data_IF_092558294520
#
_entry.id   IF_092558294520
#
_cell.length_a   1.000
_cell.length_b   1.000
_cell.length_c   1.000
_cell.angle_alpha   90.00
_cell.angle_beta   90.00
_cell.angle_gamma   90.00
#
_symmetry.space_group_name_H-M   'P 1'
#
loop_
_entity.id
_entity.type
_entity.pdbx_description
1 polymer ?
#
# COMPACT_ATOMS: atom_id res chain seq x y z
N UNK A 1 8.62 -19.99 16.55
CA UNK A 1 9.32 -18.98 15.76
C UNK A 1 7.93 -18.56 15.16
N UNK A 2 7.08 -17.79 15.93
CA UNK A 2 5.56 -17.18 15.28
C UNK A 2 5.08 -16.42 16.14
N UNK A 3 4.87 -15.46 15.32
CA UNK A 3 3.81 -13.75 15.54
C UNK A 3 5.24 -12.68 15.91
N UNK A 4 5.96 -12.78 16.68
CA UNK A 4 7.26 -11.31 16.70
C UNK A 4 6.98 -10.95 15.56
N UNK A 5 7.80 -11.39 14.44
CA UNK A 5 8.25 -11.17 12.62
C UNK A 5 7.21 -10.30 12.37
N UNK A 6 6.19 -11.24 12.65
CA UNK A 6 4.67 -10.04 11.39
C UNK A 6 4.50 -8.29 12.44
N UNK A 7 4.44 -8.71 13.60
CA UNK A 7 4.49 -7.64 14.61
C UNK A 7 5.21 -6.80 14.15
N UNK A 8 6.45 -7.09 13.99
CA UNK A 8 8.19 -6.08 14.08
C UNK A 8 8.06 -5.22 12.87
N UNK A 9 7.56 -6.22 11.69
CA UNK A 9 7.96 -5.70 10.55
C UNK A 9 6.33 -4.68 9.94
N UNK A 10 5.45 -5.36 10.98
CA UNK A 10 4.39 -4.51 10.93
C UNK A 10 4.41 -2.83 11.21
N UNK A 11 5.21 -2.86 12.13
CA UNK A 11 5.67 -1.56 13.15
C UNK A 11 6.47 -0.53 12.53
N UNK A 12 7.91 -1.46 11.68
CA UNK A 12 8.36 -0.76 10.79
C UNK A 12 7.72 -0.24 9.45
N UNK A 13 7.44 -0.87 8.79
CA UNK A 13 6.35 -0.66 7.75
C UNK A 13 5.49 0.73 8.28
N UNK A 14 4.41 0.67 9.43
CA UNK A 14 3.46 1.69 9.64
C UNK A 14 4.66 2.85 9.87
N UNK A 15 5.48 2.60 10.59
CA UNK A 15 6.09 3.75 10.71
C UNK A 15 6.92 4.75 9.74
N UNK A 16 7.30 4.21 8.80
CA UNK A 16 7.96 4.32 7.53
C UNK A 16 6.66 5.02 6.43
N UNK A 17 5.69 4.35 6.57
CA UNK A 17 4.33 4.73 6.09
C UNK A 17 4.00 6.40 6.42
N UNK A 18 3.95 6.33 7.73
CA UNK A 18 3.59 6.97 8.60
C UNK A 18 4.84 8.52 8.48
N UNK A 19 5.84 8.30 8.21
CA UNK A 19 7.01 9.08 7.82
C UNK A 19 6.90 9.95 6.41
N UNK A 20 6.22 9.02 5.23
CA UNK A 20 5.57 9.16 4.14
C UNK A 20 4.57 10.24 4.17
N UNK A 21 3.74 10.32 5.28
CA UNK A 21 2.84 11.11 5.40
C UNK A 21 1.45 10.32 4.64
N UNK A 22 1.71 8.71 5.04
CA UNK A 22 0.36 8.30 4.80
C UNK A 22 -0.05 7.10 5.70
N UNK A 23 -1.69 7.55 6.03
CA UNK A 23 -2.36 7.47 7.16
C UNK A 23 -2.92 5.76 6.61
N UNK A 24 -2.47 4.88 8.22
CA UNK A 24 -3.22 3.73 7.58
C UNK A 24 -4.66 3.51 8.26
N UNK A 25 -5.65 2.67 7.70
CA UNK A 25 -6.72 2.23 8.40
C UNK A 25 -6.76 1.64 9.33
N UNK A 26 -7.84 1.66 10.01
CA UNK A 26 -7.86 1.20 11.42
C UNK A 26 -7.72 -0.20 11.57
N UNK A 27 -6.98 -0.96 12.20
CA UNK A 27 -6.36 -2.43 12.08
C UNK A 27 -4.88 -2.56 10.95
N UNK A 28 -4.17 -1.40 10.90
CA UNK A 28 -3.19 -1.49 10.53
C UNK A 28 -3.09 -1.91 9.22
N UNK A 29 -1.15 -2.34 9.05
CA UNK A 29 -1.00 -2.96 7.82
C UNK A 29 -1.64 -4.21 7.16
N UNK A 30 -2.05 -5.42 8.31
CA UNK A 30 -2.40 -6.63 8.37
C UNK A 30 -3.97 -6.47 7.33
N UNK A 31 -4.63 -5.30 7.92
CA UNK A 31 -6.03 -5.45 7.63
C UNK A 31 -6.11 -4.57 6.09
N UNK A 32 -4.78 -3.35 6.31
CA UNK A 32 -4.52 -2.81 4.86
C UNK A 32 -4.25 -3.93 3.54
N UNK A 33 -3.64 -4.56 3.75
CA UNK A 33 -2.94 -5.46 3.07
C UNK A 33 -3.92 -7.53 2.87
N UNK A 34 -4.98 -6.99 3.64
CA UNK A 34 -5.31 -8.32 3.44
C UNK A 34 -6.86 -8.18 2.09
N UNK A 35 -6.30 -9.78 1.14
CA UNK A 35 -6.88 -9.17 -0.02
C UNK A 35 -5.93 -8.67 -1.18
N UNK A 36 -4.94 -8.40 -1.03
CA UNK A 36 -3.65 -8.35 -1.76
C UNK A 36 -3.12 -9.82 -2.53
N UNK A 37 -2.48 -10.05 -3.56
CA UNK A 37 -1.65 -10.92 -4.04
C UNK A 37 -0.37 -10.97 -3.03
N UNK A 38 -0.21 -9.82 -2.76
CA UNK A 38 1.45 -9.55 -2.08
C UNK A 38 1.40 -8.36 -1.47
N UNK A 39 2.23 -7.97 -0.47
CA UNK A 39 2.91 -7.04 0.21
C UNK A 39 2.79 -5.71 -0.83
N UNK A 40 4.01 -5.69 -1.93
CA UNK A 40 4.65 -4.89 -2.95
C UNK A 40 3.27 -4.38 -3.39
N UNK A 41 2.22 -4.62 -4.01
CA UNK A 41 1.04 -4.21 -4.36
C UNK A 41 0.05 -3.54 -3.44
N UNK A 42 0.05 -4.40 -2.07
CA UNK A 42 -0.64 -3.46 -1.18
C UNK A 42 -0.10 -2.32 -0.35
N UNK A 43 1.34 -2.04 -0.79
CA UNK A 43 2.36 -0.78 -0.26
C UNK A 43 1.37 0.11 -1.54
N UNK A 44 1.75 -0.27 -2.33
CA UNK A 44 1.92 0.66 -3.60
C UNK A 44 0.35 1.15 -3.70
N UNK A 45 -0.44 0.40 -3.76
CA UNK A 45 -1.93 0.94 -3.58
C UNK A 45 -2.04 2.19 -2.47
N UNK A 46 -1.78 1.89 -1.35
CA UNK A 46 -1.27 2.81 -0.37
C UNK A 46 -0.76 4.01 -0.79
N UNK A 47 0.19 4.26 -1.12
CA UNK A 47 1.02 5.09 -1.75
C UNK A 47 0.57 5.80 -2.94
N UNK A 48 -0.26 5.07 -4.14
CA UNK A 48 -1.12 5.65 -4.84
C UNK A 48 -2.09 6.36 -4.61
N UNK A 49 -2.79 5.92 -3.56
CA UNK A 49 -4.01 6.59 -2.78
C UNK A 49 -3.51 7.84 -2.45
N UNK A 50 -2.74 8.36 -1.35
CA UNK A 50 -1.37 9.36 -1.08
C UNK A 50 -1.59 10.27 -2.01
N UNK A 51 -0.79 10.00 -3.02
CA UNK A 51 0.09 10.55 -3.95
C UNK A 51 -1.29 10.96 -5.10
N UNK A 52 -2.08 10.19 -5.64
CA UNK A 52 -3.03 10.72 -6.29
C UNK A 52 -4.66 11.37 -5.43
N UNK A 53 -4.51 11.58 -4.03
CA UNK A 53 -5.75 12.34 -3.78
C UNK A 53 -6.45 11.45 -4.08
N UNK A 54 -6.86 9.86 -3.81
CA UNK A 54 -7.69 9.18 -4.79
C UNK A 54 -9.19 9.38 -3.93
N UNK A 55 -10.56 9.91 -4.77
CA UNK A 55 -12.08 9.83 -3.85
C UNK A 55 -12.27 8.90 -3.20
N UNK A 56 -12.09 8.87 -2.11
CA UNK A 56 -12.43 7.56 -0.86
C UNK A 56 -10.79 6.80 -0.40
N UNK A 57 -10.31 7.57 -1.18
CA UNK A 57 -8.74 7.47 -0.67
C UNK A 57 -8.41 5.55 -0.90
N UNK A 58 -7.03 4.89 -0.01
CA UNK A 58 -7.05 3.77 0.08
C UNK A 58 -8.45 3.04 0.26
N UNK A 59 -9.48 2.73 0.57
CA UNK A 59 -10.35 2.12 0.99
C UNK A 59 -11.03 1.83 -0.68
N UNK A 60 -11.43 2.94 -0.84
CA UNK A 60 -11.93 2.48 -2.42
C UNK A 60 -11.25 1.89 -3.35
N UNK A 61 -9.82 1.84 -3.24
CA UNK A 61 -8.69 1.58 -4.75
C UNK A 61 -9.05 -0.29 -3.73
N UNK A 62 -8.96 -0.43 -2.94
CA UNK A 62 -8.54 -1.86 -1.79
C UNK A 62 -10.27 -2.37 -2.58
N UNK A 63 -11.07 -2.01 -2.41
CA UNK A 63 -12.63 -2.57 -2.42
C UNK A 63 -12.41 -3.10 -4.41
N UNK A 64 -11.71 -2.31 -4.85
CA UNK A 64 -11.62 -2.01 -6.60
C UNK A 64 -10.97 -3.66 -6.62
N UNK A 65 -10.06 -3.77 -6.09
CA UNK A 65 -8.65 -4.80 -6.33
C UNK A 65 -8.84 -6.24 -5.35
N UNK A 66 -9.69 -6.19 -4.37
CA UNK A 66 -9.58 -7.50 -3.34
C UNK A 66 -11.36 -7.79 -3.73
N UNK A 67 -12.27 -6.69 -4.13
CA UNK A 67 -13.60 -7.43 -4.38
C UNK A 67 -14.11 -8.60 -5.31
N UNK A 68 -15.36 -8.58 -5.45
CA UNK A 68 -15.56 -9.92 -6.18
C UNK A 68 -15.57 -9.46 -7.32
N UNK A 69 -15.62 -8.15 -8.59
CA UNK A 69 -15.03 -7.91 -9.34
C UNK A 69 -13.93 -7.34 -9.59
N UNK A 70 -13.03 -7.83 -8.81
CA UNK A 70 -11.04 -7.18 -8.75
C UNK A 70 -10.79 -7.06 -10.29
N UNK A 71 -10.10 -5.75 -10.40
CA UNK A 71 -9.59 -5.70 -11.08
C UNK A 71 -8.23 -5.17 -11.14
N UNK A 72 -7.38 -5.52 -12.05
CA UNK A 72 -5.66 -5.05 -11.89
C UNK A 72 -5.44 -3.53 -11.22
N UNK A 73 -4.36 -3.09 -10.45
CA UNK A 73 -4.16 -1.70 -9.74
C UNK A 73 -3.99 -0.68 -10.83
N UNK A 74 -3.63 -0.68 -11.59
CA UNK A 74 -3.62 0.37 -12.62
C UNK A 74 -5.01 0.42 -13.07
N UNK A 75 -5.75 -0.15 -13.55
CA UNK A 75 -7.11 -0.16 -14.12
C UNK A 75 -8.30 0.42 -13.04
N UNK A 76 -7.98 -0.44 -11.50
CA UNK A 76 -8.30 0.55 -10.22
C UNK A 76 -8.32 1.75 -9.99
N UNK A 77 -6.74 2.42 -10.48
CA UNK A 77 -6.61 3.99 -10.24
C UNK A 77 -7.24 4.48 -11.49
N UNK A 78 -6.74 4.30 -12.72
CA UNK A 78 -7.69 4.79 -14.15
C UNK A 78 -9.22 4.81 -14.00
N UNK A 79 -9.94 4.20 -12.98
CA UNK A 79 -11.21 4.44 -12.71
C UNK A 79 -11.93 5.35 -11.66
N UNK A 80 -10.80 5.20 -10.68
CA UNK A 80 -11.29 6.16 -9.43
C UNK A 80 -10.51 7.82 -9.92
N UNK A 81 -9.21 7.60 -11.09
CA UNK A 81 -8.50 9.18 -11.31
C UNK A 81 -8.89 8.41 -12.72
N UNK A 82 -9.52 9.20 -13.44
CA UNK A 82 -8.92 8.88 -14.84
C UNK A 82 -8.15 9.90 -15.63
N UNK A 83 -8.13 11.03 -15.09
CA UNK A 83 -7.16 12.62 -15.47
C UNK A 83 -5.67 11.91 -15.01
N UNK A 84 -5.45 10.82 -14.28
CA UNK A 84 -4.50 10.38 -13.90
C UNK A 84 -3.48 9.96 -14.70
N UNK A 85 -1.97 9.84 -15.04
CA UNK A 85 -1.10 9.05 -15.07
C UNK A 85 -0.56 7.66 -14.38
N UNK A 86 -1.25 6.58 -14.99
CA UNK A 86 -1.43 5.37 -13.88
C UNK A 86 -0.24 5.28 -13.99
N UNK A 87 0.59 5.09 -15.07
CA UNK A 87 2.04 4.44 -15.22
C UNK A 87 2.76 5.32 -14.49
N UNK A 88 2.99 6.60 -14.72
CA UNK A 88 3.78 7.69 -13.43
C UNK A 88 3.30 7.23 -11.86
N UNK A 89 2.51 7.09 -11.45
CA UNK A 89 1.93 7.01 -10.67
C UNK A 89 2.31 5.54 -9.72
N UNK A 90 1.89 4.56 -10.59
CA UNK A 90 2.35 3.06 -10.25
C UNK A 90 4.02 2.86 -9.89
N UNK A 91 4.35 3.40 -10.93
CA UNK A 91 6.14 3.18 -10.84
C UNK A 91 6.91 3.97 -9.61
N UNK A 92 5.97 5.23 -9.52
CA UNK A 92 6.65 6.15 -7.85
C UNK A 92 6.05 4.63 -6.67
N UNK A 93 4.92 4.53 -6.76
CA UNK A 93 4.64 3.75 -5.78
C UNK A 93 5.19 2.61 -5.56
N UNK A 94 5.57 1.69 -6.78
CA UNK A 94 6.32 0.80 -6.75
C UNK A 94 7.78 0.76 -5.85
N UNK A 95 8.17 1.77 -6.41
CA UNK A 95 9.41 2.98 -5.93
C UNK A 95 9.12 2.75 -4.27
N UNK A 96 8.35 3.76 -3.59
CA UNK A 96 8.03 3.76 -2.38
C UNK A 96 7.41 2.86 -1.80
N UNK A 97 7.17 1.76 -2.17
CA UNK A 97 6.99 0.59 -1.33
C UNK A 97 8.05 -0.30 -1.49
N UNK A 98 8.73 -0.29 -1.81
CA UNK A 98 10.30 -0.92 -2.81
C UNK A 98 11.31 -0.74 -1.57
N UNK A 99 11.44 0.82 -1.28
CA UNK A 99 11.87 1.78 0.01
C UNK A 99 11.73 1.09 1.49
N UNK A 100 10.23 1.44 1.24
CA UNK A 100 9.16 0.78 2.79
C UNK A 100 9.74 -0.59 3.12
N UNK A 101 9.52 -1.53 2.07
CA UNK A 101 9.97 -2.93 2.44
C UNK A 101 11.59 -2.67 2.93
N UNK A 102 13.02 -1.99 2.62
CA UNK A 102 13.84 -2.70 2.53
C UNK A 102 14.40 -1.77 3.79
N UNK A 103 13.35 -0.51 4.08
CA UNK A 103 13.75 -0.31 5.32
C UNK A 103 12.92 -0.67 6.84
N UNK A 104 12.05 -1.58 5.90
CA UNK A 104 11.39 -2.93 7.35
C UNK A 104 12.26 -3.95 7.57
N UNK A 105 12.99 -4.42 6.11
CA UNK A 105 13.85 -5.69 6.65
C UNK A 105 15.22 -5.09 7.17
N UNK A 106 15.55 -3.89 6.78
CA UNK A 106 17.03 -3.39 7.37
C UNK A 106 17.12 -2.61 9.08
N UNK A 107 15.84 -2.49 9.66
CA UNK A 107 15.91 -2.17 10.49
C UNK A 107 15.91 -3.41 11.78
N UNK A 108 15.23 -4.97 11.26
CA UNK A 108 16.00 -6.16 11.61
C UNK A 108 17.23 -6.58 12.13
N UNK A 109 17.80 -5.50 11.49
CA UNK A 109 19.33 -6.11 11.68
C UNK A 109 20.20 -5.11 12.60
N UNK A 110 19.44 -4.50 13.17
CA UNK A 110 20.16 -3.83 14.58
C UNK A 110 19.82 -4.34 16.01
#
# INVERSE_FOLDING_TARGET
MTLDSNARLQAALTRSLARSGTALPAGGLSAACSGFANLGDCLSAIHVASNLNLTGGFPALKAQVTGDNRVSLGKAIKQLRPDADTSAALRRARAQARAEIAASVGAERD
#
